data_IF_376873999587
#
_entry.id   IF_376873999587
#
_cell.length_a   1.000
_cell.length_b   1.000
_cell.length_c   1.000
_cell.angle_alpha   90.00
_cell.angle_beta   90.00
_cell.angle_gamma   90.00
#
_symmetry.space_group_name_H-M   'P 1'
#
loop_
_entity.id
_entity.type
_entity.pdbx_description
1 polymer ?
#
# COMPACT_ATOMS: atom_id res chain seq x y z
N UNK A 1 -4.74 -7.94 9.18
CA UNK A 1 -6.24 -8.14 9.67
C UNK A 1 -6.51 -8.07 11.21
N UNK A 2 -7.20 -7.06 12.04
CA UNK A 2 -7.09 -7.00 13.33
C UNK A 2 -8.57 -8.37 13.17
N UNK A 3 -8.05 -9.55 13.81
CA UNK A 3 -8.50 -10.82 14.47
C UNK A 3 -9.67 -10.35 15.14
N UNK A 4 -9.79 -9.08 15.95
CA UNK A 4 -10.82 -9.17 16.88
C UNK A 4 -12.18 -8.29 16.23
N UNK A 5 -12.11 -7.62 15.01
CA UNK A 5 -13.20 -7.36 14.18
C UNK A 5 -13.49 -8.21 13.59
N UNK A 6 -12.75 -9.55 12.96
CA UNK A 6 -13.29 -10.66 12.45
C UNK A 6 -14.30 -11.46 13.30
N UNK A 7 -14.39 -11.71 14.32
CA UNK A 7 -14.94 -12.60 15.54
C UNK A 7 -16.15 -11.93 16.11
N UNK A 8 -16.15 -10.61 16.31
CA UNK A 8 -17.37 -9.68 16.64
C UNK A 8 -18.45 -8.74 16.03
N UNK A 9 -18.37 -9.23 14.44
CA UNK A 9 -19.16 -8.70 13.61
C UNK A 9 -20.47 -8.68 13.59
N UNK A 10 -21.34 -7.64 14.43
CA UNK A 10 -22.45 -7.72 14.70
C UNK A 10 -23.30 -8.14 13.66
N UNK A 11 -24.30 -9.40 13.16
CA UNK A 11 -25.27 -9.75 12.43
C UNK A 11 -25.72 -9.39 11.51
N UNK A 12 -25.77 -7.77 12.31
CA UNK A 12 -26.56 -6.95 11.25
C UNK A 12 -25.65 -5.85 10.64
N UNK A 13 -24.46 -6.29 10.49
CA UNK A 13 -23.32 -5.65 9.48
C UNK A 13 -22.94 -6.74 8.56
N UNK A 14 -23.75 -8.07 8.73
CA UNK A 14 -23.11 -8.96 7.76
C UNK A 14 -24.43 -9.15 6.27
N UNK A 15 -25.12 -7.99 6.57
CA UNK A 15 -25.96 -8.16 5.29
C UNK A 15 -25.60 -6.68 4.34
N UNK A 16 -24.46 -6.04 5.02
CA UNK A 16 -23.98 -5.66 3.77
C UNK A 16 -22.90 -6.13 3.03
N UNK A 17 -23.03 -6.38 2.08
CA UNK A 17 -22.35 -6.33 0.79
C UNK A 17 -20.31 -5.68 1.03
N UNK A 18 -20.05 -5.76 2.47
CA UNK A 18 -18.99 -4.82 2.18
C UNK A 18 -18.25 -6.04 2.93
N UNK A 19 -17.12 -6.26 2.11
CA UNK A 19 -15.89 -7.36 3.04
C UNK A 19 -15.18 -6.31 4.20
N UNK A 20 -14.52 -7.37 5.05
CA UNK A 20 -14.09 -6.98 6.42
C UNK A 20 -13.28 -5.92 5.92
N UNK A 21 -12.72 -5.86 4.75
CA UNK A 21 -11.39 -4.37 4.80
C UNK A 21 -12.65 -3.57 4.73
N UNK A 22 -13.52 -3.07 4.25
CA UNK A 22 -14.72 -1.98 3.91
C UNK A 22 -14.54 -1.61 5.63
N UNK A 23 -15.24 -2.75 6.17
CA UNK A 23 -15.51 -2.31 7.65
C UNK A 23 -14.23 -1.75 8.75
N UNK A 24 -13.46 -2.17 8.48
CA UNK A 24 -12.26 -1.85 8.94
C UNK A 24 -11.47 -0.38 8.48
N UNK A 25 -11.56 -0.39 7.57
CA UNK A 25 -11.38 0.88 6.30
C UNK A 25 -12.68 2.07 6.99
N UNK A 26 -13.42 1.63 7.64
CA UNK A 26 -14.34 2.79 7.88
C UNK A 26 -14.39 3.11 9.50
N UNK A 27 -13.73 2.02 10.43
CA UNK A 27 -12.98 2.40 11.65
C UNK A 27 -11.76 3.17 11.63
N UNK A 28 -11.24 3.23 10.72
CA UNK A 28 -9.24 3.70 11.10
C UNK A 28 -9.82 5.01 10.43
N UNK A 29 -10.54 5.02 8.88
CA UNK A 29 -11.18 6.75 8.95
C UNK A 29 -11.70 7.68 9.99
N UNK A 30 -12.57 7.06 10.68
CA UNK A 30 -13.13 7.92 11.99
C UNK A 30 -11.78 7.49 13.39
N UNK A 31 -11.04 6.94 13.45
CA UNK A 31 -10.60 6.84 14.63
C UNK A 31 -8.62 7.88 13.94
N UNK A 32 -8.43 7.24 12.95
CA UNK A 32 -7.48 8.06 12.61
C UNK A 32 -7.39 9.98 12.29
N UNK A 33 -8.58 9.91 11.44
CA UNK A 33 -8.42 11.46 10.71
C UNK A 33 -9.94 11.75 10.58
N UNK A 34 -10.68 11.19 11.61
CA UNK A 34 -12.20 11.80 11.83
C UNK A 34 -13.62 11.90 10.99
N UNK A 35 -13.07 10.66 10.21
CA UNK A 35 -14.07 10.92 8.69
C UNK A 35 -15.22 9.34 9.00
N UNK A 36 -16.47 10.28 8.76
CA UNK A 36 -17.06 9.23 8.36
C UNK A 36 -18.56 9.37 7.49
N UNK A 37 -19.02 8.47 6.84
CA UNK A 37 -20.08 8.40 5.45
C UNK A 37 -21.00 9.53 6.21
N UNK A 38 -21.89 10.29 5.15
CA UNK A 38 -22.61 11.19 5.48
C UNK A 38 -24.12 10.69 5.36
N UNK A 39 -24.29 9.40 4.73
CA UNK A 39 -25.06 8.93 4.44
C UNK A 39 -25.71 9.38 2.84
N UNK A 40 -25.13 10.07 2.15
CA UNK A 40 -25.38 10.62 1.13
C UNK A 40 -24.61 10.53 -0.46
N UNK A 41 -23.62 9.53 0.23
CA UNK A 41 -22.27 9.36 -0.93
C UNK A 41 -21.38 10.28 -0.78
N UNK A 42 -21.06 11.18 0.65
CA UNK A 42 -20.19 12.28 0.80
C UNK A 42 -19.55 11.36 2.51
N UNK A 43 -18.64 12.10 2.62
CA UNK A 43 -17.83 12.12 3.75
C UNK A 43 -18.26 13.73 4.96
N UNK A 44 -18.27 13.19 6.05
CA UNK A 44 -18.21 14.16 6.95
C UNK A 44 -17.70 13.88 8.39
N UNK A 45 -17.43 14.93 8.83
CA UNK A 45 -16.89 15.06 10.33
C UNK A 45 -17.66 14.26 11.10
N UNK A 46 -17.17 13.38 12.12
CA UNK A 46 -17.57 12.88 13.05
C UNK A 46 -17.54 13.89 14.56
N UNK A 47 -18.29 14.11 15.45
CA UNK A 47 -18.03 14.40 16.40
C UNK A 47 -16.80 14.57 17.51
N UNK A 48 -15.87 15.12 17.94
CA UNK A 48 -14.54 15.47 18.52
C UNK A 48 -14.30 14.05 19.51
N UNK A 49 -15.51 14.41 20.43
CA UNK A 49 -15.49 13.62 21.68
C UNK A 49 -15.91 12.01 21.31
N UNK A 50 -16.88 12.06 20.09
CA UNK A 50 -16.94 10.65 19.91
C UNK A 50 -15.35 10.14 19.14
N UNK A 51 -14.41 10.68 18.36
CA UNK A 51 -13.21 10.12 17.70
C UNK A 51 -12.52 10.02 19.03
N UNK A 52 -12.30 10.90 19.60
CA UNK A 52 -11.28 10.65 21.18
C UNK A 52 -11.47 9.37 21.87
N UNK A 53 -13.37 9.36 21.94
CA UNK A 53 -13.44 7.83 22.75
C UNK A 53 -12.69 6.96 22.19
N UNK A 54 -13.47 6.86 20.82
CA UNK A 54 -12.89 5.97 19.72
C UNK A 54 -11.15 5.27 19.55
N UNK A 55 -10.78 6.77 19.86
CA UNK A 55 -9.34 6.37 19.43
C UNK A 55 -8.62 5.33 21.28
N UNK A 56 -9.23 6.10 21.91
CA UNK A 56 -9.03 5.09 23.31
C UNK A 56 -9.56 3.71 23.48
N UNK A 57 -10.52 3.61 23.12
CA UNK A 57 -11.15 2.18 22.93
C UNK A 57 -11.82 2.18 21.68
N UNK A 58 -10.96 1.15 20.86
CA UNK A 58 -11.71 1.08 19.78
C UNK A 58 -13.16 -0.28 19.47
N UNK A 59 -13.76 -0.31 20.58
CA UNK A 59 -14.93 -1.14 20.23
C UNK A 59 -16.18 -0.53 20.83
N UNK A 60 -15.83 0.64 21.22
CA UNK A 60 -16.94 2.04 20.74
C UNK A 60 -17.46 2.26 19.23
N UNK A 61 -16.38 2.15 18.77
CA UNK A 61 -16.93 2.35 17.08
C UNK A 61 -18.34 1.41 17.27
N UNK A 62 -18.21 0.01 17.38
CA UNK A 62 -19.35 -0.49 16.71
C UNK A 62 -20.99 0.23 17.53
N UNK A 63 -20.41 0.44 19.25
CA UNK A 63 -21.63 0.95 19.67
C UNK A 63 -22.02 2.52 19.25
N UNK A 64 -21.32 3.60 18.40
CA UNK A 64 -21.86 4.74 17.97
C UNK A 64 -22.11 4.25 16.73
N UNK A 65 -21.95 3.26 15.78
CA UNK A 65 -22.33 2.56 14.58
C UNK A 65 -24.09 2.35 14.77
N UNK A 66 -24.49 1.55 16.01
CA UNK A 66 -24.98 1.17 16.25
C UNK A 66 -26.38 2.34 16.74
N UNK A 67 -26.09 3.66 17.41
CA UNK A 67 -26.68 4.50 18.04
C UNK A 67 -27.08 5.29 16.55
N UNK A 68 -26.55 5.74 15.48
CA UNK A 68 -26.40 5.77 14.42
C UNK A 68 -25.89 7.38 14.46
N UNK A 69 -24.95 7.72 15.44
CA UNK A 69 -24.06 8.61 15.78
C UNK A 69 -22.61 8.37 14.67
N UNK A 70 -22.59 7.39 14.09
CA UNK A 70 -21.54 7.02 12.71
C UNK A 70 -22.36 6.54 11.94
N UNK A 71 -22.49 6.98 10.53
CA UNK A 71 -23.38 6.77 9.71
C UNK A 71 -22.52 5.64 8.95
N UNK A 72 -22.96 4.74 8.35
CA UNK A 72 -22.26 3.59 7.61
C UNK A 72 -23.04 3.39 6.43
N UNK A 73 -24.13 4.24 6.05
CA UNK A 73 -24.98 3.52 4.72
C UNK A 73 -24.38 4.77 3.47
N UNK A 74 -24.61 3.99 2.49
CA UNK A 74 -23.96 4.66 0.86
C UNK A 74 -22.42 4.74 1.05
N UNK A 75 -21.59 4.06 1.92
CA UNK A 75 -20.46 3.62 1.60
C UNK A 75 -19.79 3.56 0.46
N UNK A 76 -19.02 4.30 -0.24
CA UNK A 76 -18.38 3.47 -1.67
C UNK A 76 -17.14 3.79 -1.69
N UNK A 77 -16.32 2.76 -1.45
CA UNK A 77 -14.96 2.68 -1.69
C UNK A 77 -14.82 1.26 -3.00
N UNK A 78 -13.72 1.80 -2.94
CA UNK A 78 -12.83 0.95 -4.71
C UNK A 78 -11.80 0.81 -4.00
N UNK A 79 -11.45 -0.71 -4.13
CA UNK A 79 -10.07 -1.43 -3.48
C UNK A 79 -9.33 -1.67 -5.32
N UNK A 80 -8.53 -0.55 -4.96
CA UNK A 80 -7.44 -0.17 -6.08
C UNK A 80 -5.83 -1.37 -5.87
N UNK A 81 -5.72 -1.31 -4.94
CA UNK A 81 -4.25 -2.52 -4.73
C UNK A 81 -4.69 -3.44 -3.72
N UNK A 82 -3.57 -4.44 -3.14
CA UNK A 82 -3.82 -5.51 -2.17
C UNK A 82 -2.02 -5.44 -2.13
N UNK A 83 -1.39 -5.15 -1.03
CA UNK A 83 -0.07 -5.40 -0.97
C UNK A 83 0.16 -6.95 0.03
N UNK A 84 0.54 -7.52 -0.22
CA UNK A 84 1.24 -8.52 0.71
C UNK A 84 2.64 -8.11 1.26
N UNK A 85 3.24 -8.25 2.30
CA UNK A 85 4.26 -8.13 3.01
C UNK A 85 5.61 -9.24 2.41
N UNK A 86 6.37 -8.72 1.94
CA UNK A 86 7.27 -9.47 1.37
C UNK A 86 7.80 -10.98 2.04
N UNK A 87 7.98 -12.10 1.77
CA UNK A 87 8.18 -13.23 2.48
C UNK A 87 9.63 -13.32 3.34
N UNK A 88 10.14 -12.59 3.69
CA UNK A 88 11.36 -12.54 4.55
C UNK A 88 11.17 -11.29 5.50
N UNK A 89 9.99 -10.81 5.45
CA UNK A 89 8.96 -9.73 6.51
C UNK A 89 8.88 -11.13 7.75
N UNK A 90 9.38 -10.31 8.87
CA UNK A 90 8.93 -11.14 10.47
C UNK A 90 7.51 -11.71 10.46
N UNK A 91 6.97 -10.71 10.14
CA UNK A 91 5.29 -10.54 10.57
C UNK A 91 4.52 -10.15 9.05
N UNK A 92 4.25 -11.21 8.69
CA UNK A 92 3.69 -10.91 7.43
C UNK A 92 2.15 -10.51 7.19
N UNK A 93 1.35 -9.57 6.87
CA UNK A 93 -0.15 -8.93 6.45
C UNK A 93 -0.24 -8.75 5.11
N UNK A 94 -1.41 -8.62 5.09
CA UNK A 94 -1.87 -8.04 3.15
C UNK A 94 -2.70 -6.48 3.72
N UNK A 95 -2.05 -5.41 3.03
CA UNK A 95 -2.76 -4.38 3.13
C UNK A 95 -3.55 -4.41 2.05
N UNK A 96 -4.92 -3.65 2.19
CA UNK A 96 -5.78 -3.70 1.08
C UNK A 96 -5.81 -1.92 0.80
N UNK A 97 -5.46 -1.68 -0.04
CA UNK A 97 -5.67 -0.04 -0.78
C UNK A 97 -7.12 0.32 -0.85
N UNK A 98 -7.44 1.11 -0.77
CA UNK A 98 -8.92 1.71 -1.04
C UNK A 98 -9.11 3.41 -1.76
N UNK A 99 -9.72 3.37 -2.98
CA UNK A 99 -9.94 5.00 -3.19
C UNK A 99 -11.30 4.92 -2.91
N UNK A 100 -11.73 6.44 -1.68
CA UNK A 100 -12.65 7.41 -1.44
C UNK A 100 -12.48 8.43 -2.24
N UNK A 101 -13.54 8.81 -2.91
CA UNK A 101 -13.83 10.23 -3.38
C UNK A 101 -14.62 10.51 -2.51
N UNK A 102 -14.13 12.35 -2.02
CA UNK A 102 -14.55 12.78 -0.96
C UNK A 102 -15.01 14.21 -1.64
N UNK A 103 -15.67 14.23 -2.87
CA UNK A 103 -16.04 15.12 -4.04
C UNK A 103 -15.28 16.13 -3.51
N UNK A 104 -16.38 17.61 -3.79
CA UNK A 104 -16.35 19.01 -3.70
C UNK A 104 -16.38 19.51 -1.85
N UNK A 105 -16.26 18.24 -1.36
CA UNK A 105 -16.00 18.55 0.30
C UNK A 105 -14.89 19.23 0.52
N UNK A 106 -14.86 20.15 1.63
CA UNK A 106 -14.05 21.02 2.15
C UNK A 106 -13.46 20.71 3.42
N UNK A 107 -13.70 19.26 3.58
CA UNK A 107 -13.49 18.46 5.11
C UNK A 107 -12.06 18.38 5.50
N UNK A 108 -11.31 19.20 6.34
CA UNK A 108 -10.09 18.88 6.78
C UNK A 108 -9.88 17.59 7.96
N UNK A 109 -8.93 16.91 7.51
CA UNK A 109 -8.79 15.40 8.62
C UNK A 109 -8.47 16.18 9.82
N UNK A 110 -9.10 15.83 11.00
CA UNK A 110 -8.50 15.84 12.57
C UNK A 110 -7.90 14.67 13.22
N UNK A 111 -6.51 15.32 13.54
CA UNK A 111 -5.68 14.73 14.85
C UNK A 111 -5.76 14.54 15.93
N UNK A 112 -6.60 13.80 16.77
CA UNK A 112 -6.84 14.33 18.04
C UNK A 112 -5.20 14.26 18.75
N UNK A 113 -5.13 15.04 19.66
CA UNK A 113 -3.52 14.91 20.17
C UNK A 113 -3.05 13.97 20.71
N UNK A 114 -1.95 13.44 20.88
CA UNK A 114 -1.46 12.01 21.25
C UNK A 114 -2.26 10.88 21.27
N UNK A 115 -2.94 10.51 20.24
CA UNK A 115 -3.91 9.39 20.43
C UNK A 115 -4.23 8.90 18.43
N UNK A 116 -4.46 10.15 17.96
CA UNK A 116 -3.86 9.62 16.27
C UNK A 116 -2.56 9.50 16.23
N UNK A 117 -2.01 8.25 14.76
CA UNK A 117 -0.52 8.23 14.65
C UNK A 117 -0.17 9.22 13.48
N UNK A 118 -1.16 10.00 13.09
CA UNK A 118 -0.72 11.69 12.38
C UNK A 118 -0.85 12.24 13.01
N UNK A 119 -0.07 13.35 12.82
CA UNK A 119 0.27 14.57 13.48
C UNK A 119 -0.07 15.85 11.96
N UNK A 120 -0.24 15.07 10.95
CA UNK A 120 -0.24 16.68 9.54
C UNK A 120 -0.65 15.57 8.79
N UNK A 121 -1.47 16.95 7.38
CA UNK A 121 -1.52 16.22 6.34
C UNK A 121 -1.58 16.60 5.23
N UNK A 122 -1.10 16.13 4.02
CA UNK A 122 -1.30 17.69 2.67
C UNK A 122 -1.63 16.63 1.52
N UNK A 123 -2.26 17.69 0.85
CA UNK A 123 -3.16 17.39 -0.87
C UNK A 123 -2.02 17.23 -1.53
N UNK A 124 -2.07 16.13 -2.13
CA UNK A 124 -1.36 15.99 -3.24
C UNK A 124 -1.45 15.71 -4.80
N UNK A 125 -1.35 15.99 -5.55
CA UNK A 125 -1.23 15.20 -7.03
C UNK A 125 -0.46 13.99 -7.20
N UNK A 126 -0.92 12.66 -7.81
CA UNK A 126 0.12 11.88 -7.45
C UNK A 126 0.96 11.83 -8.03
N UNK A 127 1.52 12.67 -9.13
CA UNK A 127 2.81 12.79 -10.23
C UNK A 127 3.61 14.25 -9.12
N UNK A 128 3.17 14.63 -8.29
CA UNK A 128 3.69 15.42 -7.40
C UNK A 128 4.79 14.73 -6.50
N UNK A 129 3.54 13.95 -5.81
CA UNK A 129 4.22 12.66 -4.60
C UNK A 129 5.11 12.10 -5.12
N UNK A 130 5.05 11.75 -6.28
CA UNK A 130 6.27 10.60 -6.33
C UNK A 130 7.23 11.54 -7.17
N UNK A 131 7.41 12.54 -7.88
CA UNK A 131 8.44 13.38 -8.07
C UNK A 131 9.47 13.75 -6.30
N UNK A 132 8.59 14.56 -5.50
CA UNK A 132 8.94 14.78 -4.31
C UNK A 132 9.28 13.34 -4.03
N UNK A 133 9.16 12.13 -3.67
CA UNK A 133 9.88 10.60 -3.18
C UNK A 133 11.31 10.99 -4.42
N UNK A 134 10.96 10.99 -5.36
CA UNK A 134 12.39 10.67 -5.89
C UNK A 134 13.50 12.11 -6.25
N UNK A 135 13.31 12.86 -5.66
CA UNK A 135 13.82 13.91 -4.54
C UNK A 135 14.12 13.57 -3.46
N UNK A 136 13.99 12.43 -2.76
CA UNK A 136 13.97 12.68 -1.62
C UNK A 136 13.43 13.66 -0.51
N UNK A 137 12.40 14.21 -0.65
CA UNK A 137 11.78 15.29 0.21
C UNK A 137 10.48 14.69 0.86
N UNK A 138 10.04 13.89 0.60
CA UNK A 138 9.15 12.96 1.64
C UNK A 138 10.01 11.46 1.34
N UNK A 139 9.36 10.73 2.14
CA UNK A 139 9.81 9.41 2.56
C UNK A 139 8.31 8.34 2.56
N UNK A 140 8.60 7.44 1.63
CA UNK A 140 7.33 6.64 1.53
C UNK A 140 7.62 4.89 1.47
N UNK A 141 7.10 4.10 2.42
CA UNK A 141 7.50 2.88 2.12
C UNK A 141 6.80 2.49 1.34
N UNK A 142 7.58 0.88 0.69
CA UNK A 142 7.34 0.10 -0.49
C UNK A 142 6.14 0.23 -1.05
N UNK A 143 5.04 -0.16 -0.48
CA UNK A 143 4.14 -0.52 -0.69
C UNK A 143 3.31 1.16 -0.99
N UNK A 144 3.38 2.02 -0.58
CA UNK A 144 2.55 3.65 -1.52
C UNK A 144 3.55 3.99 -2.22
N UNK A 145 5.44 3.55 -2.42
CA UNK A 145 5.54 3.63 -3.41
C UNK A 145 5.38 3.27 -5.18
N UNK A 146 4.90 1.77 -4.64
CA UNK A 146 4.23 1.04 -5.59
C UNK A 146 2.77 1.70 -6.34
N UNK A 147 2.18 1.49 -5.14
CA UNK A 147 0.70 2.25 -5.44
C UNK A 147 0.33 3.59 -6.14
N UNK A 148 1.05 4.33 -5.81
CA UNK A 148 1.63 6.07 -6.41
C UNK A 148 2.08 5.65 -7.85
N UNK A 149 3.00 5.05 -8.05
CA UNK A 149 3.51 4.99 -9.52
C UNK A 149 2.63 3.69 -10.20
N UNK A 150 1.13 2.77 -10.03
CA UNK A 150 0.31 2.15 -10.26
C UNK A 150 -1.00 3.49 -10.88
N UNK A 151 -1.05 4.37 -9.97
CA UNK A 151 -1.94 5.54 -9.69
C UNK A 151 -1.28 6.62 -11.40
N UNK A 152 -0.24 6.85 -11.47
CA UNK A 152 0.65 7.76 -11.94
C UNK A 152 0.37 7.25 -13.42
N UNK A 153 0.65 5.85 -13.76
CA UNK A 153 0.65 5.14 -15.02
C UNK A 153 -0.62 4.76 -15.80
N UNK A 154 -2.03 4.80 -14.19
CA UNK A 154 -2.99 4.45 -14.94
C UNK A 154 -3.81 5.69 -15.37
N UNK A 155 -3.15 6.87 -14.24
CA UNK A 155 -3.28 8.31 -14.66
C UNK A 155 -3.07 8.95 -16.42
N UNK A 156 -1.80 8.53 -16.19
CA UNK A 156 -1.05 8.77 -18.11
C UNK A 156 -2.06 8.10 -18.88
N UNK A 157 -2.33 6.34 -18.93
CA UNK A 157 -3.25 5.79 -19.67
C UNK A 157 -4.41 6.91 -19.77
N UNK A 158 -5.59 7.30 -18.75
CA UNK A 158 -6.77 6.99 -19.07
C UNK A 158 -7.29 9.11 -18.80
N UNK A 159 -6.08 9.81 -18.64
CA UNK A 159 -5.93 11.19 -18.85
C UNK A 159 -6.86 11.97 -17.76
N UNK A 160 -7.81 10.92 -16.80
CA UNK A 160 -8.22 11.93 -15.59
C UNK A 160 -8.20 10.34 -14.75
N UNK A 161 -8.28 11.37 -13.39
CA UNK A 161 -7.85 10.53 -11.77
C UNK A 161 -9.48 9.39 -11.60
N UNK A 162 -10.57 9.71 -11.95
CA UNK A 162 -11.68 9.43 -12.07
C UNK A 162 -11.13 7.99 -13.00
N UNK A 163 -11.12 8.12 -14.08
CA UNK A 163 -11.05 6.90 -14.80
C UNK A 163 -9.75 5.86 -14.41
N UNK A 164 -8.41 6.35 -14.23
CA UNK A 164 -7.72 5.80 -13.63
C UNK A 164 -8.00 4.86 -12.41
N UNK A 165 -8.38 5.81 -11.86
CA UNK A 165 -9.01 4.65 -10.34
C UNK A 165 -9.82 3.81 -10.59
N UNK A 166 -11.17 4.09 -11.60
CA UNK A 166 -12.10 2.87 -11.91
C UNK A 166 -11.35 1.82 -12.80
N UNK A 167 -10.40 2.14 -13.55
CA UNK A 167 -9.37 1.13 -14.06
C UNK A 167 -8.97 0.04 -13.14
N UNK A 168 -7.98 1.06 -12.08
CA UNK A 168 -7.41 0.27 -11.25
C UNK A 168 -8.24 -0.87 -9.85
N UNK A 169 -9.73 -0.02 -10.27
CA UNK A 169 -10.52 -1.02 -9.35
C UNK A 169 -11.32 -2.05 -9.96
N UNK A 170 -10.81 -2.28 -11.40
CA UNK A 170 -11.60 -3.58 -12.38
C UNK A 170 -10.15 -4.92 -12.06
N UNK A 171 -9.00 -4.53 -12.17
CA UNK A 171 -8.43 -5.26 -11.80
C UNK A 171 -7.00 -4.69 -11.12
N UNK A 172 -7.49 -4.91 -9.45
CA UNK A 172 -6.70 -4.25 -8.06
C UNK A 172 -5.17 -5.07 -8.19
N UNK A 173 -4.03 -4.09 -8.35
CA UNK A 173 -3.24 -4.99 -8.87
C UNK A 173 -2.54 -5.76 -7.25
N UNK A 174 -1.71 -6.94 -7.88
CA UNK A 174 -1.95 -7.68 -6.48
C UNK A 174 -0.37 -8.06 -6.25
N UNK A 175 0.43 -8.33 -4.94
CA UNK A 175 1.42 -9.02 -4.76
C UNK A 175 2.27 -8.19 -4.56
N UNK A 176 3.91 -8.91 -3.96
CA UNK A 176 4.77 -7.95 -4.49
C UNK A 176 5.90 -8.52 -5.27
N UNK A 177 6.52 -7.59 -6.56
CA UNK A 177 7.22 -8.02 -7.39
C UNK A 177 8.45 -7.44 -7.27
N UNK A 178 8.92 -6.09 -6.35
CA UNK A 178 9.49 -5.19 -6.26
C UNK A 178 9.71 -4.51 -5.33
N UNK A 179 10.09 -4.02 -4.06
CA UNK A 179 10.29 -3.73 -3.08
C UNK A 179 11.41 -2.36 -3.36
N UNK A 180 11.12 -1.19 -3.65
CA UNK A 180 11.77 0.11 -3.46
C UNK A 180 11.82 0.90 -2.54
N UNK A 181 13.02 0.78 -1.85
CA UNK A 181 13.15 1.28 -0.27
C UNK A 181 13.38 2.81 -0.71
N UNK A 182 14.33 3.22 -1.48
CA UNK A 182 14.52 4.76 -1.79
C UNK A 182 14.82 4.31 -3.19
N UNK A 183 14.65 5.67 -4.17
CA UNK A 183 14.77 5.79 -4.91
C UNK A 183 16.31 5.27 -5.75
N UNK A 184 16.24 4.34 -6.87
CA UNK A 184 17.09 3.66 -7.65
C UNK A 184 17.28 2.54 -6.57
N UNK A 185 16.87 2.22 -5.20
CA UNK A 185 17.20 1.07 -4.86
C UNK A 185 16.33 0.31 -4.63
N UNK A 186 16.14 -0.81 -5.31
CA UNK A 186 15.02 -1.88 -5.92
C UNK A 186 15.81 -3.20 -4.85
N UNK A 187 14.68 -4.23 -3.88
CA UNK A 187 14.72 -5.32 -3.85
C UNK A 187 14.37 -6.15 -4.51
N UNK A 188 14.76 -7.16 -5.23
CA UNK A 188 14.05 -8.65 -5.94
C UNK A 188 13.87 -9.51 -4.87
N UNK A 189 13.17 -10.47 -4.24
CA UNK A 189 13.11 -11.69 -3.18
C UNK A 189 13.36 -12.59 -4.35
N UNK A 190 14.44 -13.41 -4.34
CA UNK A 190 14.84 -14.68 -5.43
C UNK A 190 13.97 -15.78 -4.22
N UNK A 191 13.77 -16.92 -4.80
CA UNK A 191 13.57 -17.99 -4.58
C UNK A 191 14.38 -18.80 -4.35
N UNK A 192 15.27 -19.34 -2.97
CA UNK A 192 17.08 -19.93 -2.75
C UNK A 192 16.40 -20.68 -1.92
N UNK A 193 17.81 -22.18 -2.22
CA UNK A 193 17.78 -22.92 -0.93
C UNK A 193 18.93 -22.43 0.10
N UNK A 194 18.30 -21.36 0.76
CA UNK A 194 18.92 -20.43 2.05
C UNK A 194 18.89 -21.31 3.93
N UNK A 195 19.49 -21.46 4.27
CA UNK A 195 18.92 -21.59 5.83
C UNK A 195 17.80 -21.12 6.32
N UNK A 196 17.03 -21.95 7.00
CA UNK A 196 15.68 -21.54 7.66
C UNK A 196 16.28 -20.71 8.42
N UNK A 197 14.88 -20.16 8.58
CA UNK A 197 13.55 -19.92 8.04
C UNK A 197 13.36 -19.11 6.44
N UNK A 198 14.46 -18.78 5.96
CA UNK A 198 14.28 -17.73 4.86
C UNK A 198 14.21 -19.06 3.74
N UNK A 199 13.22 -18.29 2.73
CA UNK A 199 13.19 -18.81 1.54
C UNK A 199 13.90 -18.75 0.28
N UNK A 200 13.98 -16.99 0.45
CA UNK A 200 14.80 -16.26 -0.57
C UNK A 200 15.95 -15.67 -0.18
N UNK A 201 16.46 -15.51 -1.17
CA UNK A 201 18.07 -14.45 -1.16
C UNK A 201 17.12 -13.11 -1.95
N UNK A 202 17.54 -11.97 -0.88
CA UNK A 202 17.07 -10.22 -1.38
C UNK A 202 18.48 -10.30 -2.60
N UNK A 203 17.80 -10.12 -3.53
CA UNK A 203 18.96 -9.52 -4.81
C UNK A 203 18.48 -8.63 -5.13
N UNK A 204 19.33 -7.33 -4.88
CA UNK A 204 19.45 -5.24 -5.47
C UNK A 204 19.66 -5.17 -6.56
N UNK A 205 18.81 -4.27 -7.36
CA UNK A 205 19.52 -3.75 -8.14
C UNK A 205 19.04 -2.36 -8.29
N UNK A 206 20.74 -1.22 -7.84
CA UNK A 206 21.12 -0.24 -8.05
C UNK A 206 21.29 0.35 -9.18
N UNK A 207 20.57 1.78 -8.51
CA UNK A 207 20.83 3.04 -9.67
C UNK A 207 19.36 3.08 -10.30
N UNK A 208 19.30 4.52 -11.01
CA UNK A 208 17.69 4.90 -11.08
C UNK A 208 17.84 4.58 -13.11
N UNK A 209 16.55 4.38 -13.51
CA UNK A 209 15.97 4.09 -15.26
C UNK A 209 16.88 5.11 -15.92
N UNK A 210 16.97 4.27 -16.97
CA UNK A 210 18.11 5.26 -17.90
C UNK A 210 19.31 5.46 -17.92
N UNK A 211 19.66 5.08 -16.52
CA UNK A 211 21.34 5.30 -16.04
C UNK A 211 21.83 4.11 -16.00
N UNK A 212 23.00 4.16 -15.30
CA UNK A 212 24.14 2.98 -14.84
C UNK A 212 22.98 2.22 -13.88
N UNK A 213 23.08 0.60 -13.96
CA UNK A 213 22.69 -0.58 -12.63
C UNK A 213 23.50 -1.21 -12.61
N UNK A 214 23.55 -1.57 -10.86
CA UNK A 214 24.27 -2.84 -10.67
C UNK A 214 23.13 -3.42 -9.58
N UNK A 215 23.82 -5.18 -10.06
CA UNK A 215 23.18 -6.00 -9.69
C UNK A 215 23.80 -6.59 -8.58
N UNK A 216 23.36 -7.16 -7.18
CA UNK A 216 23.92 -7.66 -6.01
C UNK A 216 23.21 -8.65 -5.86
N UNK A 217 23.72 -9.95 -5.58
CA UNK A 217 24.05 -11.28 -5.13
C UNK A 217 22.52 -11.87 -5.97
N UNK A 218 22.49 -11.43 -7.29
CA UNK A 218 21.58 -12.28 -8.59
C UNK A 218 21.42 -14.01 -8.45
N UNK A 219 21.38 -14.51 -7.01
CA UNK A 219 21.03 -15.61 -6.53
C UNK A 219 20.03 -16.45 -7.16
N UNK A 220 19.87 -16.66 -8.91
CA UNK A 220 19.00 -17.25 -9.52
C UNK A 220 19.05 -18.47 -9.89
N UNK A 221 19.46 -19.61 -8.99
CA UNK A 221 19.68 -20.98 -9.32
C UNK A 221 18.12 -22.15 -10.17
N UNK A 222 17.26 -21.66 -9.37
CA UNK A 222 16.23 -22.12 -9.55
C UNK A 222 14.96 -21.77 -10.31
N UNK A 223 14.53 -22.67 -11.66
CA UNK A 223 13.56 -21.86 -12.75
C UNK A 223 12.89 -20.87 -12.31
N UNK A 224 12.21 -20.24 -11.42
CA UNK A 224 11.43 -19.38 -10.60
C UNK A 224 12.10 -18.11 -10.56
N UNK A 225 13.56 -18.53 -10.03
CA UNK A 225 14.30 -17.28 -9.56
C UNK A 225 14.65 -16.82 -11.34
N UNK A 226 15.28 -17.91 -12.01
CA UNK A 226 15.83 -17.26 -13.07
C UNK A 226 14.77 -16.59 -14.12
N UNK A 227 13.65 -17.00 -14.07
CA UNK A 227 12.00 -16.31 -14.66
C UNK A 227 12.24 -14.62 -13.77
N UNK A 228 12.06 -14.47 -12.57
CA UNK A 228 11.96 -13.45 -11.92
C UNK A 228 13.30 -12.33 -12.33
N UNK A 229 14.54 -12.88 -11.97
CA UNK A 229 16.00 -12.15 -12.50
C UNK A 229 15.34 -11.73 -13.64
N UNK A 230 15.06 -12.67 -15.46
CA UNK A 230 15.16 -12.42 -16.53
C UNK A 230 14.42 -11.13 -16.73
N UNK A 231 12.80 -11.48 -15.88
CA UNK A 231 12.01 -10.45 -16.68
C UNK A 231 12.85 -8.71 -15.98
N UNK A 232 13.11 -8.54 -14.87
CA UNK A 232 13.99 -7.65 -14.49
C UNK A 232 15.02 -7.09 -15.17
N UNK A 233 16.21 -8.39 -16.07
CA UNK A 233 16.69 -7.47 -16.57
C UNK A 233 16.20 -7.18 -18.18
N UNK A 234 15.28 -7.99 -18.21
CA UNK A 234 13.91 -6.91 -19.42
C UNK A 234 14.15 -5.64 -19.50
N UNK A 235 13.39 -5.38 -18.30
CA UNK A 235 13.03 -4.19 -17.79
C UNK A 235 13.68 -2.72 -17.61
N UNK A 236 15.25 -3.18 -17.64
CA UNK A 236 16.57 -2.44 -17.05
C UNK A 236 16.89 -2.45 -18.78
N UNK A 237 16.91 -3.17 -19.50
CA UNK A 237 16.82 -2.71 -21.07
C UNK A 237 15.77 -2.18 -21.71
N UNK A 238 14.69 -2.64 -21.26
CA UNK A 238 13.84 -1.49 -21.90
C UNK A 238 13.58 -0.16 -21.58
N UNK A 239 14.23 0.20 -20.26
CA UNK A 239 14.16 1.62 -20.11
C UNK A 239 15.27 2.21 -20.03
N UNK A 240 16.17 1.56 -21.16
CA UNK A 240 17.69 1.66 -21.43
C UNK A 240 18.60 2.13 -20.88
N UNK A 241 18.70 1.27 -19.41
CA UNK A 241 19.64 1.55 -18.48
C UNK A 241 20.74 0.42 -19.08
N UNK A 242 21.93 0.07 -18.76
CA UNK A 242 23.49 -0.58 -18.92
C UNK A 242 23.64 -1.04 -17.60
N UNK A 243 23.43 -1.95 -17.63
CA UNK A 243 24.04 -3.24 -16.50
C UNK A 243 25.51 -3.09 -16.45
N UNK A 244 26.26 -1.88 -15.22
CA UNK A 244 27.67 -2.05 -15.80
C UNK A 244 28.97 -2.80 -14.68
N UNK A 245 27.58 -3.47 -13.77
CA UNK A 245 28.69 -4.43 -12.57
C UNK A 245 27.52 -5.29 -11.89
N UNK A 246 28.15 -6.75 -11.83
CA UNK A 246 27.61 -7.61 -10.62
C UNK A 246 28.14 -8.12 -9.96
N UNK A 247 27.63 -7.62 -8.64
CA UNK A 247 28.14 -7.57 -7.27
C UNK A 247 27.70 -9.08 -6.49
N UNK A 248 28.82 -9.91 -5.49
CA UNK A 248 28.26 -10.78 -5.01
C UNK A 248 29.11 -10.59 -3.53
N UNK A 249 28.09 -9.88 -2.26
CA UNK A 249 28.23 -10.12 -0.91
C UNK A 249 29.06 -10.94 -0.35
N UNK A 250 29.03 -12.59 -0.68
CA UNK A 250 29.85 -13.18 -0.52
C UNK A 250 29.92 -14.65 -1.39
N UNK A 251 30.52 -15.71 -1.34
CA UNK A 251 30.44 -17.36 -2.10
C UNK A 251 29.48 -17.99 -1.61
N UNK A 252 28.34 -18.25 -0.62
CA UNK A 252 27.47 -19.22 -0.65
C UNK A 252 26.78 -19.01 -2.07
N UNK A 253 26.08 -20.65 -1.89
CA UNK A 253 25.59 -20.42 -3.18
C UNK A 253 23.68 -20.14 -3.73
N UNK A 254 23.42 -19.77 -2.40
CA UNK A 254 22.38 -18.94 -2.60
C UNK A 254 22.40 -17.26 -2.31
N UNK A 255 24.04 -16.62 -2.85
CA UNK A 255 23.93 -15.73 -3.49
C UNK A 255 24.56 -15.80 -4.34
N UNK A 256 25.51 -16.47 -5.02
CA UNK A 256 26.15 -16.84 -6.42
C UNK A 256 25.36 -17.56 -7.27
N UNK A 257 24.35 -18.22 -7.03
CA UNK A 257 23.42 -19.01 -8.00
C UNK A 257 23.86 -20.21 -8.38
#
# INVERSE_FOLDING_TARGET
TDRRVSDENPKWLANTQDSVTSITLLRELVEEIGFSPDGKGSLELVNEEIQEKICIDKEKWAYYVKKGEIKIDNFNSQIIAVRTMPPFAPIRFTNTFHHLSIGDSKIEPRFPKGMSEFDEYRWWKPENLLQSWLNHEVRLPPPQVTLIRDICESLEENGDLISAFDKLSINPSEGYHILEFAPGVECIPLPTQTLPPATHTNCYVLGVPGGERVIIDPAAKSKEALEILSKKIDEIRLSRSEIIATIFTHKHQDHIG
#
